data_IF_566346408051
#
_entry.id   IF_566346408051
#
_cell.length_a   1.000
_cell.length_b   1.000
_cell.length_c   1.000
_cell.angle_alpha   90.00
_cell.angle_beta   90.00
_cell.angle_gamma   90.00
#
_symmetry.space_group_name_H-M   'P 1'
#
loop_
_entity.id
_entity.type
_entity.pdbx_description
1 polymer ?
#
# COMPACT_ATOMS: atom_id res chain seq x y z
N UNK A 1 -17.12 -14.75 7.62
CA UNK A 1 -16.53 -14.49 6.76
C UNK A 1 -16.34 -12.98 5.79
N UNK A 2 -15.04 -12.18 5.72
CA UNK A 2 -14.71 -11.23 6.04
C UNK A 2 -15.60 -10.66 4.58
N UNK A 3 -16.43 -10.12 4.30
CA UNK A 3 -17.63 -9.63 3.11
C UNK A 3 -16.65 -8.76 2.10
N UNK A 4 -17.21 -8.42 1.28
CA UNK A 4 -16.81 -7.63 -0.03
C UNK A 4 -16.94 -6.54 0.40
N UNK A 5 -17.78 -5.41 1.56
CA UNK A 5 -17.64 -3.95 1.84
C UNK A 5 -16.99 -3.77 2.48
N UNK A 6 -16.31 -4.70 3.62
CA UNK A 6 -15.51 -4.51 4.58
C UNK A 6 -13.82 -4.09 3.95
N UNK A 7 -13.94 -4.99 2.33
CA UNK A 7 -12.62 -5.17 1.57
C UNK A 7 -12.32 -3.82 0.59
N UNK A 8 -13.75 -3.41 0.33
CA UNK A 8 -13.82 -2.05 0.49
C UNK A 8 -13.18 -1.11 0.85
N UNK A 9 -13.97 -0.55 2.25
CA UNK A 9 -13.18 0.28 3.30
C UNK A 9 -11.86 0.20 3.62
N UNK A 10 -11.27 -1.06 3.63
CA UNK A 10 -10.05 -1.10 3.35
C UNK A 10 -8.80 -0.40 2.89
N UNK A 11 -9.36 -0.64 1.45
CA UNK A 11 -9.14 -0.04 0.06
C UNK A 11 -8.96 1.30 0.13
N UNK A 12 -9.88 1.37 0.51
CA UNK A 12 -10.19 3.36 0.46
C UNK A 12 -8.97 3.86 1.83
N UNK A 13 -8.61 3.25 3.02
CA UNK A 13 -7.58 3.65 4.04
C UNK A 13 -6.53 3.31 2.92
N UNK A 14 -6.28 1.91 1.80
CA UNK A 14 -5.03 1.85 1.25
C UNK A 14 -4.75 3.20 0.02
N UNK A 15 -6.03 3.61 -0.41
CA UNK A 15 -5.85 5.02 -0.95
C UNK A 15 -4.85 6.36 -0.27
N UNK A 16 -5.42 5.89 0.98
CA UNK A 16 -4.33 6.88 1.84
C UNK A 16 -3.09 7.10 1.66
N UNK A 17 -2.46 6.42 1.32
CA UNK A 17 -1.16 6.19 0.61
C UNK A 17 -0.56 7.28 -0.18
N UNK A 18 -1.10 7.64 -1.30
CA UNK A 18 -1.53 8.40 -2.40
C UNK A 18 -1.33 9.94 -1.54
N UNK A 19 -1.61 10.13 -0.26
CA UNK A 19 -1.57 11.31 0.20
C UNK A 19 -0.35 11.51 1.07
N UNK A 20 -0.05 10.29 1.58
CA UNK A 20 1.48 10.37 1.73
C UNK A 20 2.73 10.27 0.68
N UNK A 21 2.11 10.15 -0.73
CA UNK A 21 2.97 9.75 -1.47
C UNK A 21 3.30 11.57 -2.12
N UNK A 22 1.90 12.04 -2.31
CA UNK A 22 1.43 13.71 -2.63
C UNK A 22 2.45 14.57 -1.34
N UNK A 23 1.94 13.60 0.23
CA UNK A 23 2.93 14.39 0.81
C UNK A 23 4.46 14.84 0.83
N UNK A 24 5.39 13.92 0.78
CA UNK A 24 6.82 13.84 0.14
C UNK A 24 7.19 14.32 -0.89
N UNK A 25 6.07 14.58 -2.08
CA UNK A 25 6.59 14.95 -3.26
C UNK A 25 6.79 16.75 -3.18
N UNK A 26 5.59 16.98 -2.52
CA UNK A 26 5.72 18.57 -1.76
C UNK A 26 6.85 19.34 -0.46
N UNK A 27 6.88 17.69 0.30
CA UNK A 27 8.07 18.11 1.11
C UNK A 27 9.85 18.10 0.32
N UNK A 28 9.35 17.53 -0.46
CA UNK A 28 11.01 17.18 -1.81
C UNK A 28 11.14 18.35 -2.08
N UNK A 29 9.94 19.16 -3.16
CA UNK A 29 9.98 20.15 -3.74
C UNK A 29 10.48 21.31 -2.68
N UNK A 30 10.34 21.36 -1.62
CA UNK A 30 10.02 22.48 -0.60
C UNK A 30 11.40 22.37 0.18
N UNK A 31 12.17 21.87 0.44
CA UNK A 31 12.76 21.36 1.62
C UNK A 31 13.82 20.39 1.14
N UNK A 32 13.72 19.75 -0.24
CA UNK A 32 14.61 18.58 -0.26
C UNK A 32 14.16 17.21 -0.36
N UNK A 33 14.70 16.33 -0.53
CA UNK A 33 14.82 14.79 -0.74
C UNK A 33 15.16 14.47 0.37
N UNK A 34 16.00 14.82 1.62
CA UNK A 34 16.30 14.32 2.53
C UNK A 34 15.21 14.80 3.89
N UNK A 35 14.76 15.59 3.82
CA UNK A 35 13.81 16.28 4.72
C UNK A 35 12.62 14.92 4.41
N UNK A 36 11.87 15.25 3.20
CA UNK A 36 11.02 14.27 3.03
C UNK A 36 11.14 13.00 3.27
N UNK A 37 11.83 12.35 3.09
CA UNK A 37 12.68 10.75 3.65
C UNK A 37 12.46 11.22 5.37
N UNK A 38 12.93 11.86 5.89
CA UNK A 38 13.15 11.80 7.45
C UNK A 38 11.34 11.99 7.77
N UNK A 39 10.98 12.41 7.22
CA UNK A 39 9.18 13.02 7.42
C UNK A 39 8.44 11.20 7.45
N UNK A 40 9.04 11.20 6.41
CA UNK A 40 8.10 9.69 6.01
C UNK A 40 9.14 8.35 7.31
N UNK A 41 10.25 8.59 7.91
CA UNK A 41 10.68 7.80 8.39
C UNK A 41 10.08 8.01 9.83
N UNK A 42 10.18 9.03 10.42
CA UNK A 42 8.66 9.56 11.66
C UNK A 42 7.76 9.14 11.21
N UNK A 43 6.82 9.22 10.34
CA UNK A 43 5.47 8.61 10.27
C UNK A 43 5.50 7.05 10.43
N UNK A 44 6.86 6.24 9.77
CA UNK A 44 7.05 5.11 10.20
C UNK A 44 7.21 4.55 12.11
N UNK A 45 8.09 5.65 12.61
CA UNK A 45 8.10 4.93 13.65
C UNK A 45 6.71 5.55 14.90
N UNK A 46 6.16 6.57 14.34
CA UNK A 46 4.54 6.39 14.87
C UNK A 46 4.19 5.34 14.79
N UNK A 47 3.75 4.83 13.72
CA UNK A 47 3.06 4.04 12.88
C UNK A 47 3.60 2.97 14.22
N UNK A 48 5.06 2.22 14.47
CA UNK A 48 5.20 1.06 15.25
C UNK A 48 5.32 1.41 16.67
N UNK A 49 5.18 2.58 16.98
CA UNK A 49 4.63 3.00 18.17
C UNK A 49 2.94 2.67 18.15
N UNK A 50 2.55 2.91 17.63
CA UNK A 50 1.06 2.64 17.89
C UNK A 50 0.81 1.15 17.95
N UNK A 51 1.75 0.53 16.86
CA UNK A 51 1.57 -0.72 16.77
C UNK A 51 1.82 -1.43 17.59
N UNK A 52 3.12 -0.90 18.75
CA UNK A 52 3.54 -1.65 20.26
C UNK A 52 2.61 -1.91 21.04
N UNK A 53 2.06 -0.62 21.47
CA UNK A 53 0.75 -0.15 22.32
C UNK A 53 -0.09 -0.95 22.19
N UNK A 54 -0.74 -1.40 20.64
CA UNK A 54 -1.55 -2.38 20.06
C UNK A 54 -1.25 -3.74 20.90
N UNK A 55 0.02 -4.34 20.43
CA UNK A 55 0.45 -5.81 20.33
C UNK A 55 0.72 -6.19 21.63
N UNK A 56 1.25 -4.89 22.53
CA UNK A 56 1.91 -5.28 23.53
C UNK A 56 1.20 -5.48 24.75
N UNK A 57 0.63 -4.36 24.43
CA UNK A 57 -0.54 -3.86 25.40
C UNK A 57 -2.21 -3.70 25.31
N UNK A 58 -2.07 -4.58 24.82
CA UNK A 58 -3.84 -4.57 23.74
C UNK A 58 -4.53 -3.43 23.98
N UNK A 59 -3.95 -2.40 23.53
CA UNK A 59 -4.53 -0.86 23.74
C UNK A 59 -5.41 -0.45 21.87
N UNK A 60 -6.09 -1.27 21.79
CA UNK A 60 -6.77 -1.31 20.31
C UNK A 60 -7.70 -0.18 20.67
N UNK A 61 -7.59 1.40 19.96
CA UNK A 61 -9.35 2.15 19.92
C UNK A 61 -10.07 1.22 19.30
N UNK A 62 -11.38 1.78 19.92
CA UNK A 62 -12.78 0.66 19.01
C UNK A 62 -12.92 0.69 18.52
N UNK A 63 -12.69 1.82 17.63
CA UNK A 63 -12.85 2.44 16.08
C UNK A 63 -12.17 1.43 15.05
N UNK A 64 -10.36 0.84 15.33
CA UNK A 64 -9.92 0.48 14.75
C UNK A 64 -10.01 -1.26 14.70
N UNK A 65 -10.82 -1.80 15.69
CA UNK A 65 -11.07 -3.21 15.85
C UNK A 65 -12.09 -3.87 14.55
N UNK A 66 -12.79 -3.01 13.96
CA UNK A 66 -13.69 -3.31 12.52
C UNK A 66 -12.55 -3.08 11.39
N UNK A 67 -11.63 -3.01 11.25
CA UNK A 67 -10.85 -3.07 10.31
C UNK A 67 -9.64 -3.88 10.18
N UNK A 68 -9.44 -4.65 11.51
CA UNK A 68 -8.26 -5.70 12.01
C UNK A 68 -8.64 -7.44 11.04
N UNK A 69 -7.63 -8.05 10.36
CA UNK A 69 -8.48 -8.97 10.52
C UNK A 69 -7.72 -9.94 11.08
N UNK A 70 -8.33 -11.10 11.29
CA UNK A 70 -8.06 -12.17 12.42
C UNK A 70 -6.77 -12.76 12.43
N UNK A 71 -6.04 -12.57 11.55
CA UNK A 71 -5.08 -12.55 11.18
C UNK A 71 -3.91 -11.68 11.58
N UNK A 72 -4.18 -10.50 11.35
CA UNK A 72 -3.84 -9.24 12.14
C UNK A 72 -3.97 -8.93 13.73
N UNK A 73 -4.59 -9.50 13.92
CA UNK A 73 -5.15 -9.31 15.54
C UNK A 73 -3.56 -9.39 16.55
N UNK A 74 -2.87 -10.07 15.88
CA UNK A 74 -1.45 -10.76 16.70
C UNK A 74 0.04 -10.58 15.86
N UNK A 75 0.14 -9.93 14.52
CA UNK A 75 0.85 -9.47 13.75
C UNK A 75 0.68 -8.20 13.31
N UNK A 76 1.78 -7.13 12.97
CA UNK A 76 1.97 -5.98 12.70
C UNK A 76 1.08 -5.67 11.54
N UNK A 77 0.36 -4.34 11.41
CA UNK A 77 -0.31 -4.10 10.16
C UNK A 77 0.42 -4.35 8.94
N UNK A 78 -0.45 -3.95 7.95
CA UNK A 78 0.36 -4.13 6.44
C UNK A 78 0.81 -2.62 6.00
N UNK A 79 0.16 -1.45 6.82
CA UNK A 79 0.52 -0.04 6.57
C UNK A 79 2.28 -0.07 7.15
N UNK A 80 3.16 -0.98 7.94
CA UNK A 80 4.25 -0.94 8.19
C UNK A 80 5.37 -1.29 7.07
N UNK A 81 4.78 -2.40 6.48
CA UNK A 81 5.16 -3.36 5.65
C UNK A 81 5.49 -2.07 4.31
N UNK A 82 4.09 -1.56 4.18
CA UNK A 82 4.19 -1.04 2.90
C UNK A 82 4.53 0.28 3.09
N UNK A 83 5.22 1.51 3.90
CA UNK A 83 5.58 2.22 4.63
C UNK A 83 6.79 1.90 4.29
N UNK A 84 7.46 1.09 4.89
CA UNK A 84 9.11 0.32 4.59
C UNK A 84 9.65 0.99 3.46
N UNK A 85 8.89 -0.67 2.27
CA UNK A 85 8.68 -0.80 1.23
C UNK A 85 8.92 0.68 0.64
N UNK A 86 7.97 2.01 0.51
CA UNK A 86 7.42 3.15 0.22
C UNK A 86 8.84 4.17 0.56
N UNK A 87 9.51 4.11 1.77
CA UNK A 87 10.57 4.63 2.23
C UNK A 87 11.72 4.32 1.19
N UNK A 88 12.30 3.08 1.01
CA UNK A 88 13.09 2.15 0.18
C UNK A 88 13.41 2.86 -1.13
N UNK A 89 11.80 2.50 -1.75
CA UNK A 89 11.60 2.81 -3.35
C UNK A 89 11.87 4.48 -3.32
N UNK A 90 11.81 5.26 -2.67
CA UNK A 90 11.96 6.57 -2.89
C UNK A 90 13.26 6.87 -2.30
N UNK A 91 14.12 6.03 -1.91
CA UNK A 91 15.38 6.09 -1.41
C UNK A 91 16.28 6.14 -2.52
N UNK A 92 15.62 4.75 -3.24
CA UNK A 92 17.33 4.21 -3.64
C UNK A 92 16.63 4.77 -5.20
N UNK A 93 15.40 4.95 -5.42
CA UNK A 93 15.38 4.80 -7.34
C UNK A 93 14.62 6.61 -7.40
N UNK A 94 14.60 6.91 -8.56
CA UNK A 94 13.63 8.14 -8.64
C UNK A 94 12.76 8.17 -9.15
N UNK A 95 12.16 9.79 -8.27
CA UNK A 95 10.89 9.69 -7.77
C UNK A 95 9.91 9.23 -9.01
N UNK A 96 10.05 9.33 -10.19
CA UNK A 96 9.01 8.95 -11.37
C UNK A 96 9.02 7.23 -11.19
N UNK A 97 10.27 6.55 -10.94
CA UNK A 97 10.30 4.83 -11.41
C UNK A 97 9.65 4.34 -9.71
N UNK A 98 9.75 5.55 -8.44
CA UNK A 98 9.20 5.19 -7.38
C UNK A 98 7.93 5.06 -7.57
N UNK A 99 7.36 5.81 -8.11
CA UNK A 99 6.17 6.30 -7.83
C UNK A 99 5.14 5.58 -8.96
N UNK A 100 6.17 5.00 -10.17
CA UNK A 100 5.30 4.32 -10.75
C UNK A 100 4.91 2.67 -10.17
N UNK A 101 6.27 1.78 -9.39
CA UNK A 101 6.04 0.57 -8.52
C UNK A 101 4.88 0.80 -7.77
N UNK A 102 5.11 2.45 -6.85
CA UNK A 102 4.17 1.96 -5.79
C UNK A 102 2.62 2.53 -6.22
N UNK A 103 2.04 2.78 -7.10
CA UNK A 103 0.95 3.03 -8.22
C UNK A 103 0.73 1.70 -8.53
N UNK A 104 1.64 0.82 -9.05
CA UNK A 104 1.61 -0.66 -9.74
C UNK A 104 1.81 -1.18 -7.83
N UNK A 105 1.58 -1.20 -7.48
CA UNK A 105 1.59 -2.08 -5.95
C UNK A 105 0.30 -1.92 -5.52
N UNK A 106 -0.47 -0.56 -5.23
CA UNK A 106 -1.75 -0.11 -4.96
C UNK A 106 -2.57 -0.44 -5.75
N UNK A 107 -2.54 -0.04 -7.01
CA UNK A 107 -3.45 -0.40 -7.64
C UNK A 107 -3.70 -1.92 -7.95
N UNK A 108 -2.27 -2.50 -8.69
CA UNK A 108 -2.45 -4.06 -9.07
C UNK A 108 -3.07 -4.85 -7.58
N UNK A 109 -2.50 -4.64 -6.71
CA UNK A 109 -3.08 -5.42 -5.58
C UNK A 109 -4.57 -4.85 -5.36
N UNK A 110 -4.93 -3.95 -5.51
CA UNK A 110 -6.51 -3.63 -5.33
C UNK A 110 -7.12 -4.60 -6.10
N UNK A 111 -6.76 -4.17 -8.16
CA UNK A 111 -8.09 -5.10 -8.56
C UNK A 111 -7.54 -6.57 -8.49
N UNK A 112 -6.77 -6.92 -8.40
CA UNK A 112 -6.52 -8.31 -8.05
C UNK A 112 -6.72 -8.94 -6.94
N UNK A 113 -7.50 -8.51 -5.72
CA UNK A 113 -8.66 -8.87 -4.84
C UNK A 113 -9.96 -8.67 -5.36
N UNK A 114 -10.07 -7.45 -5.95
CA UNK A 114 -11.44 -6.88 -6.11
C UNK A 114 -11.74 -7.85 -7.55
N UNK A 115 -11.45 -8.11 -8.50
CA UNK A 115 -11.62 -8.88 -9.47
C UNK A 115 -11.16 -10.58 -9.24
N UNK A 116 -9.86 -10.53 -8.85
CA UNK A 116 -10.03 -11.93 -8.46
C UNK A 116 -11.27 -12.85 -7.40
N UNK A 117 -11.40 -11.77 -6.21
CA UNK A 117 -12.76 -11.94 -5.44
C UNK A 117 -14.37 -12.60 -6.00
N UNK A 118 -14.60 -11.31 -7.07
CA UNK A 118 -15.51 -11.38 -7.58
C UNK A 118 -15.51 -12.11 -8.78
N UNK A 119 -14.64 -12.21 -9.23
CA UNK A 119 -15.21 -13.09 -10.59
C UNK A 119 -13.55 -14.53 -11.35
N UNK A 120 -13.05 -14.67 -10.32
CA UNK A 120 -12.01 -15.77 -10.25
C UNK A 120 -12.89 -16.99 -10.06
N UNK A 121 -12.46 -17.75 -10.79
CA UNK A 121 -12.88 -19.30 -10.89
C UNK A 121 -11.42 -20.25 -10.76
N UNK A 122 -10.59 -19.81 -11.58
CA UNK A 122 -9.19 -20.68 -11.38
C UNK A 122 -8.43 -20.19 -10.61
N UNK A 123 -8.31 -20.81 -8.93
CA UNK A 123 -7.37 -20.77 -8.68
C UNK A 123 -5.91 -21.52 -9.22
N UNK A 124 -4.93 -20.70 -8.60
CA UNK A 124 -3.31 -20.91 -9.08
C UNK A 124 -2.68 -21.42 -8.08
N UNK A 125 -3.10 -20.54 -6.45
CA UNK A 125 -2.32 -20.80 -5.47
C UNK A 125 -2.76 -20.14 -4.20
N UNK A 126 -3.26 -21.02 -2.92
CA UNK A 126 -4.42 -20.45 -1.96
C UNK A 126 -5.74 -20.08 -2.49
N UNK A 127 -5.68 -18.23 -2.14
CA UNK A 127 -6.60 -17.70 -2.51
C UNK A 127 -6.58 -16.72 -3.81
N UNK A 128 -5.47 -16.73 -4.38
CA UNK A 128 -5.04 -16.13 -5.93
C UNK A 128 -5.09 -16.87 -7.00
N UNK A 129 -6.31 -15.90 -7.74
CA UNK A 129 -6.88 -16.24 -9.04
C UNK A 129 -6.49 -15.90 -10.48
N UNK A 130 -6.35 -17.14 -11.37
CA UNK A 130 -5.73 -16.50 -12.94
C UNK A 130 -6.25 -15.08 -13.04
N UNK A 131 -7.49 -14.74 -12.79
CA UNK A 131 -8.48 -13.14 -12.84
C UNK A 131 -7.85 -12.49 -12.26
N UNK A 132 -7.37 -12.57 -10.73
CA UNK A 132 -6.70 -11.55 -10.07
C UNK A 132 -4.99 -11.49 -10.67
N UNK A 133 -4.30 -12.20 -11.12
CA UNK A 133 -3.20 -12.22 -11.31
C UNK A 133 -3.12 -11.27 -13.31
N UNK A 134 -3.93 -11.55 -13.90
CA UNK A 134 -4.04 -10.82 -14.93
C UNK A 134 -4.89 -9.88 -14.65
N UNK A 135 -5.55 -8.92 -14.02
CA UNK A 135 -5.92 -7.93 -13.39
C UNK A 135 -4.95 -6.95 -13.55
N UNK A 136 -4.09 -7.61 -12.23
CA UNK A 136 -2.78 -6.64 -12.04
C UNK A 136 -1.34 -6.46 -12.58
N UNK A 137 -1.43 -7.81 -13.74
CA UNK A 137 -0.83 -7.34 -14.54
C UNK A 137 -0.82 -6.34 -15.83
N UNK A 138 -2.69 -6.35 -16.05
CA UNK A 138 -2.58 -5.41 -17.05
C UNK A 138 -3.04 -3.73 -16.49
N UNK A 139 -3.06 -3.63 -14.74
CA UNK A 139 -3.10 -2.85 -14.34
C UNK A 139 -1.93 -2.19 -14.15
N UNK A 140 -0.51 -3.02 -13.91
CA UNK A 140 0.36 -2.32 -14.09
C UNK A 140 1.28 -1.96 -15.12
N UNK A 141 0.66 -2.62 -16.11
CA UNK A 141 1.06 -2.34 -17.81
C UNK A 141 0.87 -1.18 -18.08
N UNK A 142 -0.18 -0.98 -17.77
CA UNK A 142 -1.06 0.49 -18.32
C UNK A 142 -0.53 1.69 -17.21
N UNK A 143 -0.61 1.48 -15.79
CA UNK A 143 0.25 2.49 -15.02
C UNK A 143 1.82 2.88 -15.03
N UNK A 144 2.65 1.45 -15.98
CA UNK A 144 4.02 1.78 -16.71
C UNK A 144 3.67 2.34 -17.23
N UNK A 145 2.60 2.65 -18.84
CA UNK A 145 2.67 2.86 -19.81
C UNK A 145 2.23 4.89 -19.67
N UNK A 146 1.38 4.88 -18.94
CA UNK A 146 1.09 6.47 -17.94
C UNK A 146 2.25 6.72 -17.74
N UNK A 147 2.97 6.17 -16.59
CA UNK A 147 3.88 7.04 -15.84
C UNK A 147 5.26 7.09 -16.62
N UNK A 148 5.99 6.49 -17.46
CA UNK A 148 7.49 6.14 -18.01
C UNK A 148 7.25 6.24 -19.06
N UNK A 149 6.14 6.48 -19.85
CA UNK A 149 6.19 6.54 -21.43
C UNK A 149 6.97 7.70 -21.82
N UNK A 150 7.38 8.63 -20.84
CA UNK A 150 8.59 10.23 -21.12
C UNK A 150 9.13 10.02 -20.56
N UNK A 151 9.75 8.45 -19.89
CA UNK A 151 11.00 8.09 -19.41
C UNK A 151 12.01 8.49 -20.66
N UNK A 152 12.81 9.29 -21.19
CA UNK A 152 13.69 9.08 -22.10
C UNK A 152 15.06 8.29 -21.59
N UNK A 153 15.09 7.05 -21.94
CA UNK A 153 16.66 6.50 -21.75
C UNK A 153 17.01 7.09 -23.10
#
# INVERSE_FOLDING_TARGET
>A
MWTFTHELGRKAVHLSILLVIFGYYLIEQTFGKQLALLALVGLLILFLIFEFFRLELDMTPPFFEQFIRPKERTRPYGVIYFLSGTIISLAVFDFKIAFAALLMTTFGDMGAALIGKRYGKTIIFKNKTVSGGLTELTINLFVGFVILSNIYI
#
